data_IF_699012966445
#
_entry.id   IF_699012966445
#
_cell.length_a   1.000
_cell.length_b   1.000
_cell.length_c   1.000
_cell.angle_alpha   90.00
_cell.angle_beta   90.00
_cell.angle_gamma   90.00
#
_symmetry.space_group_name_H-M   'P 1'
#
loop_
_entity.id
_entity.type
_entity.pdbx_description
1 polymer ?
#
# COMPACT_ATOMS: atom_id res chain seq x y z
N UNK A 1 -21.43 25.87 70.13
CA UNK A 1 -22.53 24.64 69.02
C UNK A 1 -21.61 25.59 67.65
N UNK A 2 -20.32 24.30 67.69
CA UNK A 2 -20.71 23.12 66.56
C UNK A 2 -21.36 23.32 65.35
N UNK A 3 -20.57 23.33 64.12
CA UNK A 3 -21.01 22.75 63.23
C UNK A 3 -21.91 23.71 61.83
N UNK A 4 -21.21 23.96 60.47
CA UNK A 4 -20.76 23.01 59.47
C UNK A 4 -20.07 23.55 58.32
N UNK A 5 -19.10 23.58 57.15
CA UNK A 5 -19.23 22.93 56.30
C UNK A 5 -18.80 23.55 55.30
N UNK A 6 -17.52 23.77 54.88
CA UNK A 6 -17.27 23.44 53.68
C UNK A 6 -17.72 24.33 52.44
N UNK A 7 -16.65 25.29 51.54
CA UNK A 7 -16.42 25.47 50.56
C UNK A 7 -15.25 25.71 50.04
N UNK A 8 -14.25 25.20 50.47
CA UNK A 8 -12.66 25.72 50.04
C UNK A 8 -12.35 24.66 48.88
N UNK A 9 -13.00 25.62 47.76
CA UNK A 9 -12.63 25.04 46.42
C UNK A 9 -11.70 25.78 45.59
N UNK A 10 -11.18 25.17 44.90
CA UNK A 10 -9.94 25.60 43.92
C UNK A 10 -8.38 25.78 44.62
N UNK A 11 -7.77 24.30 44.92
CA UNK A 11 -6.37 23.72 44.39
C UNK A 11 -6.60 22.75 43.09
N UNK A 12 -6.52 23.28 42.09
CA UNK A 12 -6.30 22.85 40.89
C UNK A 12 -4.74 22.87 40.38
N UNK A 13 -3.85 21.67 41.28
CA UNK A 13 -3.16 20.92 40.05
C UNK A 13 -2.58 21.49 38.53
N UNK A 14 -1.98 22.26 38.48
CA UNK A 14 -1.32 22.60 36.88
C UNK A 14 -0.35 21.89 36.75
N UNK A 15 -0.08 20.65 36.63
CA UNK A 15 1.21 19.80 36.17
C UNK A 15 1.27 20.21 35.04
N UNK A 16 2.06 19.83 34.24
CA UNK A 16 3.03 19.81 33.28
C UNK A 16 2.59 19.08 32.23
N UNK A 17 2.13 19.14 31.23
CA UNK A 17 2.08 18.86 30.10
C UNK A 17 3.60 18.92 28.85
N UNK A 18 4.30 18.56 29.18
CA UNK A 18 5.64 18.26 28.12
C UNK A 18 4.63 18.24 26.45
N UNK A 19 4.79 19.44 25.76
CA UNK A 19 4.55 19.13 24.39
C UNK A 19 5.92 18.71 23.72
N UNK A 20 6.11 17.25 24.13
CA UNK A 20 6.38 16.75 23.08
C UNK A 20 6.28 17.09 21.54
N UNK A 21 7.14 17.57 20.57
CA UNK A 21 6.75 17.88 19.45
C UNK A 21 7.46 15.82 19.33
N UNK A 22 6.33 15.41 19.11
CA UNK A 22 6.32 14.37 18.57
C UNK A 22 6.19 14.96 16.92
N UNK A 23 7.51 15.40 16.34
CA UNK A 23 7.70 15.24 15.04
C UNK A 23 8.18 13.76 14.81
N UNK A 24 6.41 13.31 14.11
CA UNK A 24 6.26 12.43 13.05
C UNK A 24 7.49 12.50 11.99
N UNK A 25 8.35 11.69 12.63
CA UNK A 25 9.47 11.01 11.62
C UNK A 25 8.87 11.01 10.09
N UNK A 26 9.24 11.14 9.07
CA UNK A 26 8.70 11.35 7.68
C UNK A 26 8.89 9.59 7.60
N UNK A 27 7.69 9.07 7.28
CA UNK A 27 7.65 7.33 7.63
C UNK A 27 8.44 7.11 6.60
N UNK A 28 9.77 6.28 7.08
CA UNK A 28 10.73 5.91 6.38
C UNK A 28 10.55 4.33 5.86
N UNK A 29 9.26 4.39 5.09
CA UNK A 29 8.88 2.98 4.25
C UNK A 29 7.79 3.59 3.00
N UNK A 30 9.36 4.41 2.27
CA UNK A 30 7.47 4.97 1.42
C UNK A 30 8.12 4.29 -0.11
N UNK A 31 7.09 3.36 0.62
CA UNK A 31 6.67 2.56 -1.00
C UNK A 31 5.54 3.24 -1.41
N UNK A 32 5.91 4.75 -2.45
CA UNK A 32 5.42 5.47 -2.77
C UNK A 32 4.57 4.47 -3.96
N UNK A 33 3.35 4.99 -4.22
CA UNK A 33 2.84 4.20 -5.34
C UNK A 33 3.26 4.10 -7.03
N UNK A 34 4.03 5.26 -6.82
CA UNK A 34 5.45 5.07 -7.79
C UNK A 34 6.17 3.93 -8.19
N UNK A 35 6.75 3.57 -7.09
CA UNK A 35 7.59 2.09 -7.27
C UNK A 35 6.93 1.30 -8.03
N UNK A 36 5.80 0.80 -7.83
CA UNK A 36 5.20 -0.31 -8.65
C UNK A 36 4.62 0.40 -10.24
N UNK A 37 4.32 1.52 -10.51
CA UNK A 37 4.42 2.17 -11.77
C UNK A 37 5.31 1.19 -12.52
N UNK A 38 4.75 1.21 -13.93
CA UNK A 38 5.57 0.52 -15.02
C UNK A 38 4.83 -0.23 -15.96
N UNK A 39 5.53 -0.77 -16.89
CA UNK A 39 5.31 -2.20 -17.89
C UNK A 39 5.72 -3.43 -16.80
N UNK A 40 5.13 -4.15 -16.97
CA UNK A 40 5.29 -5.58 -16.74
C UNK A 40 4.74 -6.52 -17.90
N UNK A 41 6.00 -7.23 -18.79
CA UNK A 41 6.32 -9.07 -19.45
C UNK A 41 5.94 -10.03 -19.01
N UNK A 42 4.51 -10.72 -19.34
CA UNK A 42 4.72 -12.11 -19.07
C UNK A 42 5.91 -13.02 -19.49
N UNK A 43 6.07 -14.39 -19.11
CA UNK A 43 6.27 -15.09 -19.87
C UNK A 43 5.51 -15.47 -21.67
N UNK A 44 6.70 -15.85 -22.14
CA UNK A 44 6.30 -16.43 -23.85
C UNK A 44 5.04 -17.11 -23.74
N UNK A 45 4.20 -17.23 -24.30
CA UNK A 45 2.93 -18.09 -24.11
C UNK A 45 2.03 -18.43 -22.80
N UNK A 46 2.26 -17.53 -22.02
CA UNK A 46 1.74 -16.60 -20.87
C UNK A 46 0.29 -15.80 -21.75
N UNK A 47 -0.95 -16.40 -21.27
CA UNK A 47 -2.44 -16.33 -21.69
C UNK A 47 -2.48 -14.81 -22.00
N UNK A 48 -2.06 -13.88 -20.95
CA UNK A 48 -1.52 -12.27 -20.61
C UNK A 48 -0.29 -12.13 -21.49
N UNK A 49 -0.27 -11.02 -22.31
CA UNK A 49 1.13 -10.88 -22.52
C UNK A 49 1.98 -9.38 -21.73
N UNK A 50 1.42 -8.36 -21.19
CA UNK A 50 1.21 -7.03 -20.85
C UNK A 50 0.72 -6.84 -19.53
N UNK A 51 1.40 -6.36 -18.55
CA UNK A 51 0.47 -5.74 -17.66
C UNK A 51 0.98 -4.54 -16.83
N UNK A 52 0.09 -3.03 -17.50
CA UNK A 52 0.45 -1.64 -17.13
C UNK A 52 0.13 -1.44 -15.48
N UNK A 53 1.13 -1.31 -14.88
CA UNK A 53 0.74 -0.23 -13.88
C UNK A 53 0.46 1.09 -13.85
N UNK A 54 -0.53 1.70 -13.49
CA UNK A 54 -0.63 3.67 -13.10
C UNK A 54 -0.85 3.89 -12.03
N UNK A 55 0.12 4.59 -11.61
CA UNK A 55 -0.04 5.79 -10.07
C UNK A 55 -0.55 7.01 -10.42
N UNK A 56 -1.80 6.71 -9.86
CA UNK A 56 -2.38 8.65 -9.38
C UNK A 56 -3.20 8.66 -8.52
N UNK A 57 -3.23 10.00 -7.97
CA UNK A 57 -3.65 10.09 -6.71
C UNK A 57 -3.75 9.61 -5.31
N UNK A 58 -1.95 8.72 -5.46
CA UNK A 58 -1.87 7.96 -4.13
C UNK A 58 -2.69 6.54 -4.26
N UNK A 59 -3.35 5.99 -5.29
CA UNK A 59 -3.60 4.13 -5.70
C UNK A 59 -3.24 4.18 -6.79
N UNK A 60 -3.36 2.65 -7.37
CA UNK A 60 -2.30 2.06 -8.15
C UNK A 60 -3.86 1.66 -9.47
N UNK A 61 -3.54 1.29 -10.80
CA UNK A 61 -4.28 0.75 -11.36
C UNK A 61 -3.79 -0.45 -12.55
N UNK A 62 -3.97 -1.60 -12.37
CA UNK A 62 -3.60 -2.56 -13.44
C UNK A 62 -4.42 -2.58 -15.05
N UNK A 63 -3.81 -2.93 -16.01
CA UNK A 63 -4.77 -2.92 -17.16
C UNK A 63 -3.68 -4.38 -17.75
N UNK A 64 -4.49 -5.88 -17.77
CA UNK A 64 -3.52 -6.75 -18.62
C UNK A 64 -4.33 -6.23 -19.93
N UNK A 65 -3.50 -6.47 -20.83
CA UNK A 65 -3.54 -6.26 -22.29
C UNK A 65 -4.46 -4.99 -22.42
N UNK A 66 -5.57 -5.49 -23.43
CA UNK A 66 -6.75 -4.82 -23.61
C UNK A 66 -7.78 -4.93 -23.21
N UNK A 67 -8.04 -5.22 -22.08
CA UNK A 67 -8.89 -5.80 -20.58
C UNK A 67 -9.38 -4.32 -20.16
N UNK A 68 -8.44 -3.39 -20.27
CA UNK A 68 -9.19 -2.20 -19.15
C UNK A 68 -8.16 -2.36 -18.30
N UNK A 69 -8.36 -0.72 -17.68
CA UNK A 69 -7.83 -0.42 -16.42
C UNK A 69 -8.85 -0.32 -15.22
N UNK A 70 -8.29 -1.18 -14.49
CA UNK A 70 -8.78 -1.57 -13.00
C UNK A 70 -8.16 -1.37 -11.85
N UNK A 71 -8.64 -0.48 -10.53
CA UNK A 71 -8.08 0.17 -9.35
C UNK A 71 -7.98 -1.58 -8.67
N UNK A 72 -6.29 -1.58 -8.33
CA UNK A 72 -5.85 -2.20 -7.46
C UNK A 72 -5.87 -2.31 -5.70
N UNK A 73 -6.45 -2.97 -5.12
CA UNK A 73 -7.23 -2.51 -3.76
C UNK A 73 -6.32 -3.42 -2.96
N UNK A 74 -5.33 -2.70 -1.89
CA UNK A 74 -4.25 -3.09 -1.32
C UNK A 74 -5.10 -4.08 -0.04
N UNK A 75 -4.05 -5.01 -0.11
CA UNK A 75 -4.24 -5.98 1.18
C UNK A 75 -3.18 -6.12 1.72
N UNK A 76 -3.57 -7.07 3.22
CA UNK A 76 -2.81 -6.87 4.14
C UNK A 76 -1.48 -8.38 4.03
N UNK A 77 -1.36 -8.78 2.68
CA UNK A 77 0.51 -9.18 2.77
C UNK A 77 0.84 -7.78 1.95
N UNK A 78 2.08 -7.98 2.38
CA UNK A 78 2.73 -6.61 1.77
C UNK A 78 3.12 -6.89 0.51
N UNK A 79 2.92 -6.12 -0.33
CA UNK A 79 3.30 -5.79 -2.02
C UNK A 79 2.04 -6.35 -2.64
N UNK A 80 0.99 -6.91 -1.68
CA UNK A 80 -0.10 -7.45 -2.77
C UNK A 80 -1.33 -6.56 -2.96
N UNK A 81 -1.85 -6.60 -3.65
CA UNK A 81 -2.88 -6.03 -3.95
C UNK A 81 -4.29 -7.12 -4.91
N UNK A 82 -5.51 -6.57 -4.97
CA UNK A 82 -6.37 -7.33 -5.31
C UNK A 82 -6.91 -6.62 -6.46
N UNK A 83 -7.54 -6.95 -7.71
CA UNK A 83 -7.95 -6.46 -8.96
C UNK A 83 -9.76 -5.94 -8.85
N UNK A 84 -9.88 -4.94 -8.74
CA UNK A 84 -11.45 -4.83 -8.99
C UNK A 84 -12.00 -5.49 -10.29
N UNK A 85 -11.16 -5.99 -10.95
CA UNK A 85 -11.72 -6.75 -12.31
C UNK A 85 -12.93 -7.72 -11.79
N UNK A 86 -13.76 -8.12 -12.81
CA UNK A 86 -14.20 -9.25 -13.08
C UNK A 86 -13.59 -10.64 -12.59
N UNK A 87 -12.61 -10.61 -12.69
CA UNK A 87 -11.86 -11.92 -12.54
C UNK A 87 -11.10 -11.79 -11.26
N UNK A 88 -11.23 -10.71 -10.39
CA UNK A 88 -10.69 -10.45 -9.41
C UNK A 88 -9.25 -11.14 -8.97
N UNK A 89 -8.88 -10.81 -9.68
CA UNK A 89 -6.90 -11.28 -9.45
C UNK A 89 -6.10 -10.73 -8.77
N UNK A 90 -5.16 -11.37 -7.84
CA UNK A 90 -4.64 -11.19 -6.95
C UNK A 90 -3.21 -11.02 -7.32
N UNK A 91 -2.61 -9.22 -7.60
CA UNK A 91 -1.38 -9.47 -7.90
C UNK A 91 -0.09 -8.72 -6.32
N UNK A 92 0.89 -9.96 -6.91
CA UNK A 92 1.92 -9.76 -5.32
C UNK A 92 3.16 -8.97 -6.40
N UNK A 93 3.97 -8.18 -6.19
CA UNK A 93 5.02 -7.23 -6.15
C UNK A 93 5.95 -8.20 -5.78
N UNK A 94 7.39 -8.06 -6.72
CA UNK A 94 8.46 -9.22 -6.71
C UNK A 94 9.28 -7.62 -6.14
N UNK A 95 10.37 -8.31 -5.45
CA UNK A 95 10.98 -6.45 -5.10
C UNK A 95 12.69 -7.51 -5.25
N UNK A 96 13.63 -6.70 -5.45
CA UNK A 96 14.81 -7.32 -5.84
C UNK A 96 15.76 -6.89 -4.16
N UNK A 97 16.39 -8.28 -3.83
CA UNK A 97 16.41 -8.69 -2.30
C UNK A 97 17.32 -7.61 -2.12
N UNK A 98 18.68 -7.06 -2.71
CA UNK A 98 19.23 -6.26 -2.05
C UNK A 98 18.67 -4.88 -2.69
N UNK A 99 18.59 -4.25 -3.79
CA UNK A 99 17.72 -2.65 -3.33
C UNK A 99 16.28 -2.24 -3.37
N UNK A 100 15.72 -3.64 -2.97
CA UNK A 100 14.11 -3.51 -2.86
C UNK A 100 13.58 -2.54 -3.39
N UNK A 101 13.95 -2.99 -4.53
CA UNK A 101 12.96 -2.21 -6.42
C UNK A 101 12.43 -3.26 -6.78
N UNK A 102 11.02 -2.54 -6.90
CA UNK A 102 10.22 -3.63 -7.34
C UNK A 102 10.38 -4.17 -9.46
N UNK A 103 10.73 -5.36 -9.04
CA UNK A 103 11.71 -5.76 -10.28
C UNK A 103 10.31 -6.88 -11.02
N UNK A 104 9.18 -7.16 -10.65
CA UNK A 104 8.19 -7.98 -11.41
C UNK A 104 7.19 -7.82 -10.40
N UNK A 105 6.03 -8.78 -10.73
CA UNK A 105 4.95 -9.07 -10.41
C UNK A 105 4.16 -11.07 -10.52
N UNK A 106 3.29 -11.62 -9.54
CA UNK A 106 2.92 -13.01 -9.94
C UNK A 106 1.63 -12.37 -10.04
N UNK A 107 0.88 -12.77 -10.78
CA UNK A 107 -0.80 -12.60 -10.73
C UNK A 107 -1.70 -14.06 -10.62
N UNK A 108 -2.04 -13.85 -9.94
CA UNK A 108 -2.87 -15.44 -9.32
C UNK A 108 -4.36 -15.06 -9.81
N UNK A 109 -4.79 -15.76 -10.92
CA UNK A 109 -6.02 -15.91 -11.65
C UNK A 109 -7.00 -16.76 -11.91
N UNK A 110 -8.05 -17.13 -11.78
CA UNK A 110 -9.06 -18.07 -12.03
C UNK A 110 -8.15 -19.89 -11.50
N UNK A 111 -7.21 -19.84 -11.00
CA UNK A 111 -6.76 -21.19 -10.36
C UNK A 111 -5.30 -21.29 -10.89
N UNK A 112 -5.02 -20.43 -11.49
CA UNK A 112 -3.59 -20.20 -12.46
C UNK A 112 -2.78 -19.09 -12.03
N UNK A 113 -1.20 -19.15 -11.49
CA UNK A 113 -0.40 -18.36 -11.60
C UNK A 113 0.52 -17.96 -12.36
N UNK A 114 0.56 -16.43 -12.78
CA UNK A 114 1.45 -15.92 -14.16
C UNK A 114 2.40 -14.60 -13.38
N UNK A 115 3.86 -14.89 -13.92
CA UNK A 115 4.79 -14.54 -13.84
C UNK A 115 5.17 -13.22 -14.87
N UNK A 116 5.03 -12.30 -14.32
CA UNK A 116 5.78 -11.03 -15.38
C UNK A 116 6.91 -10.19 -14.80
N UNK A 117 7.92 -9.59 -15.42
CA UNK A 117 9.28 -9.18 -15.28
C UNK A 117 8.96 -7.55 -15.45
N UNK A 118 9.19 -6.51 -14.28
CA UNK A 118 9.15 -4.94 -15.35
C UNK A 118 10.05 -4.67 -15.68
N UNK A 119 9.61 -3.76 -16.93
CA UNK A 119 10.11 -3.48 -18.41
C UNK A 119 11.47 -2.17 -17.77
N UNK A 120 12.99 -2.63 -17.95
CA UNK A 120 13.09 -1.38 -17.66
C UNK A 120 13.39 -1.09 -16.15
N UNK A 121 13.41 -2.16 -15.19
CA UNK A 121 13.64 -1.79 -13.76
C UNK A 121 14.58 -0.78 -12.96
#
# INVERSE_FOLDING_TARGET
MKLFVNFLFLISLSMLVNVANAQSAPASSADSTKAYAGSYTFASGSPVQKYVITAEKGEIYGAADDYGKNKLVKQAKVDTYKSTSSYGSIITFVRDATTKAVTGLTMAIQGSELTAKKDNP
#
